data_IF_717945478480
#
_entry.id   IF_717945478480
#
_cell.length_a   1.000
_cell.length_b   1.000
_cell.length_c   1.000
_cell.angle_alpha   90.00
_cell.angle_beta   90.00
_cell.angle_gamma   90.00
#
_symmetry.space_group_name_H-M   'P 1'
#
loop_
_entity.id
_entity.type
_entity.pdbx_description
1 polymer ?
#
# COMPACT_ATOMS: atom_id res chain seq x y z
N UNK A 1 -15.36 10.19 -3.53
CA UNK A 1 -15.22 10.83 -4.67
C UNK A 1 -15.02 12.04 -4.90
N UNK A 2 -14.13 13.35 -4.72
CA UNK A 2 -14.31 14.83 -4.93
C UNK A 2 -14.67 14.77 -6.17
N UNK A 3 -15.62 16.09 -6.28
CA UNK A 3 -16.57 16.41 -7.10
C UNK A 3 -15.61 16.72 -8.59
N UNK A 4 -14.13 17.08 -8.08
CA UNK A 4 -12.95 17.28 -9.56
C UNK A 4 -12.99 15.85 -10.28
N UNK A 5 -12.92 15.20 -9.83
CA UNK A 5 -12.09 13.02 -9.99
C UNK A 5 -13.85 12.87 -10.62
N UNK A 6 -14.82 13.03 -10.23
CA UNK A 6 -15.98 12.38 -11.07
C UNK A 6 -16.27 13.03 -12.38
N UNK A 7 -15.97 14.93 -11.84
CA UNK A 7 -15.94 15.65 -13.77
C UNK A 7 -14.87 14.83 -14.78
N UNK A 8 -13.27 14.59 -13.97
CA UNK A 8 -12.52 14.15 -14.68
C UNK A 8 -13.23 13.10 -15.43
N UNK A 9 -14.23 11.69 -14.43
CA UNK A 9 -14.49 10.82 -15.20
C UNK A 9 -15.60 10.86 -16.64
N UNK A 10 -16.34 11.81 -15.85
CA UNK A 10 -17.60 11.97 -17.05
C UNK A 10 -16.93 12.96 -18.39
N UNK A 11 -15.89 13.92 -18.37
CA UNK A 11 -15.35 14.21 -19.58
C UNK A 11 -15.01 13.35 -20.36
N UNK A 12 -13.94 12.13 -19.70
CA UNK A 12 -13.38 11.08 -20.08
C UNK A 12 -14.21 10.48 -21.02
N UNK A 13 -15.63 10.33 -20.33
CA UNK A 13 -16.91 9.13 -20.99
C UNK A 13 -17.18 9.78 -22.22
N UNK A 14 -17.53 10.98 -22.09
CA UNK A 14 -18.22 11.78 -22.77
C UNK A 14 -17.48 11.89 -24.03
N UNK A 15 -15.81 11.89 -23.64
CA UNK A 15 -14.66 12.08 -25.03
C UNK A 15 -14.43 10.65 -25.44
N UNK A 16 -14.85 9.74 -25.03
CA UNK A 16 -14.84 8.40 -25.65
C UNK A 16 -16.15 8.00 -26.48
N UNK A 17 -17.25 8.29 -25.73
CA UNK A 17 -18.46 8.54 -26.63
C UNK A 17 -18.30 8.95 -28.14
N UNK A 18 -18.02 10.23 -27.74
CA UNK A 18 -17.58 11.39 -29.26
C UNK A 18 -17.00 10.40 -30.20
N UNK A 19 -16.12 9.76 -29.75
CA UNK A 19 -14.68 9.38 -30.66
C UNK A 19 -14.97 7.93 -30.77
N UNK A 20 -16.23 7.08 -30.45
CA UNK A 20 -16.76 5.77 -30.65
C UNK A 20 -15.90 4.67 -30.18
N UNK A 21 -14.89 5.25 -29.14
CA UNK A 21 -14.30 3.95 -28.67
C UNK A 21 -15.16 3.35 -26.94
N UNK A 22 -16.19 3.56 -27.14
CA UNK A 22 -17.32 2.87 -25.86
C UNK A 22 -18.68 3.39 -26.49
N UNK A 23 -19.89 2.43 -25.99
CA UNK A 23 -21.38 2.91 -26.28
C UNK A 23 -21.95 3.08 -25.28
N UNK A 24 -23.22 4.07 -25.20
CA UNK A 24 -23.89 4.33 -24.54
C UNK A 24 -24.71 3.33 -23.97
N UNK A 25 -25.05 2.60 -22.86
CA UNK A 25 -25.52 2.00 -22.31
C UNK A 25 -26.78 2.24 -21.49
N UNK A 26 -27.37 3.22 -21.94
CA UNK A 26 -28.86 3.69 -21.67
C UNK A 26 -28.22 4.33 -20.36
N UNK A 27 -27.25 4.60 -19.66
CA UNK A 27 -27.30 5.76 -18.06
C UNK A 27 -26.03 5.96 -18.45
N UNK A 28 -25.37 6.74 -17.56
CA UNK A 28 -24.09 7.42 -17.02
C UNK A 28 -23.90 6.49 -15.93
N UNK A 29 -24.40 5.41 -15.50
CA UNK A 29 -23.98 5.09 -14.34
C UNK A 29 -23.92 3.31 -15.15
N UNK A 30 -24.70 3.15 -16.28
CA UNK A 30 -24.46 1.44 -17.00
C UNK A 30 -22.83 1.64 -17.58
N UNK A 31 -22.71 2.64 -18.64
CA UNK A 31 -22.01 3.01 -19.13
C UNK A 31 -20.75 3.66 -18.14
N UNK A 32 -20.28 4.14 -16.93
CA UNK A 32 -19.46 4.18 -16.29
C UNK A 32 -18.91 2.63 -15.85
N UNK A 33 -19.85 1.75 -15.31
CA UNK A 33 -19.85 0.32 -15.21
C UNK A 33 -19.24 -0.65 -15.94
N UNK A 34 -19.85 -0.39 -17.10
CA UNK A 34 -19.51 -1.08 -18.50
C UNK A 34 -17.95 -0.90 -18.94
N UNK A 35 -17.19 0.34 -18.83
CA UNK A 35 -16.47 0.84 -19.77
C UNK A 35 -15.36 1.40 -18.62
N UNK A 36 -15.22 1.45 -17.63
CA UNK A 36 -14.66 2.98 -17.04
C UNK A 36 -14.43 2.54 -15.29
N UNK A 37 -15.38 1.39 -15.10
CA UNK A 37 -15.14 0.74 -13.58
C UNK A 37 -13.50 0.21 -13.63
N UNK A 38 -12.80 0.52 -12.16
CA UNK A 38 -11.67 -0.19 -11.87
C UNK A 38 -11.74 -1.54 -12.45
N UNK A 39 -12.41 -2.55 -12.03
CA UNK A 39 -12.38 -3.31 -12.29
C UNK A 39 -12.73 -4.23 -13.65
N UNK A 40 -12.95 -3.27 -14.47
CA UNK A 40 -13.05 -3.47 -16.24
C UNK A 40 -12.04 -3.42 -16.98
N UNK A 41 -11.27 -2.59 -15.98
CA UNK A 41 -10.29 -1.70 -17.14
C UNK A 41 -9.02 -3.14 -17.32
N UNK A 42 -8.27 -2.72 -18.37
CA UNK A 42 -7.29 -3.92 -18.61
C UNK A 42 -5.67 -3.21 -18.82
N UNK A 43 -5.58 -3.46 -16.88
CA UNK A 43 -3.93 -3.24 -16.69
C UNK A 43 -3.01 -3.98 -17.19
N UNK A 44 -3.04 -4.98 -17.82
CA UNK A 44 -2.18 -5.50 -18.50
C UNK A 44 -1.52 -5.09 -20.05
N UNK A 45 -2.02 -4.26 -20.53
CA UNK A 45 -2.05 -3.15 -21.43
C UNK A 45 -0.35 -3.04 -21.98
N UNK A 46 0.32 -3.77 -22.34
CA UNK A 46 1.84 -2.98 -22.60
C UNK A 46 1.94 -1.60 -23.74
N UNK A 47 1.20 -1.15 -24.04
CA UNK A 47 1.42 0.16 -24.83
C UNK A 47 0.85 1.07 -23.62
N UNK A 48 -0.16 1.09 -22.60
CA UNK A 48 -0.48 1.86 -21.93
C UNK A 48 0.87 2.18 -21.10
N UNK A 49 1.85 0.75 -20.69
CA UNK A 49 2.70 1.24 -19.91
C UNK A 49 4.04 1.67 -20.17
N UNK A 50 3.73 1.72 -21.72
CA UNK A 50 5.14 1.92 -22.50
C UNK A 50 4.90 4.04 -22.22
N UNK A 51 3.87 4.09 -22.22
CA UNK A 51 3.12 5.65 -22.37
C UNK A 51 3.77 6.12 -21.20
N UNK A 52 2.78 5.55 -20.21
CA UNK A 52 2.72 6.37 -18.84
C UNK A 52 4.02 7.11 -18.21
N UNK A 53 5.53 6.56 -18.88
CA UNK A 53 6.57 7.65 -17.89
C UNK A 53 6.48 8.52 -18.91
N UNK A 54 6.00 8.90 -19.87
CA UNK A 54 5.68 10.29 -20.93
C UNK A 54 4.39 11.65 -20.90
N UNK A 55 3.65 10.84 -19.60
CA UNK A 55 2.41 11.38 -19.35
C UNK A 55 2.84 11.90 -17.52
N UNK A 56 2.89 13.41 -17.77
CA UNK A 56 3.51 13.97 -16.97
C UNK A 56 2.02 14.90 -16.19
N UNK A 57 0.79 14.17 -16.91
CA UNK A 57 -0.67 14.83 -15.88
C UNK A 57 -1.49 13.78 -15.31
N UNK A 58 -0.56 12.45 -14.77
CA UNK A 58 -1.23 12.03 -14.06
C UNK A 58 -1.10 12.23 -12.90
N UNK A 59 -2.42 12.82 -12.07
CA UNK A 59 -2.37 13.12 -10.44
C UNK A 59 -1.25 11.79 -9.21
N UNK A 60 -0.51 12.49 -8.94
CA UNK A 60 0.58 11.82 -8.19
C UNK A 60 1.75 10.98 -8.83
N UNK A 61 1.61 11.04 -10.29
CA UNK A 61 2.41 10.39 -10.78
C UNK A 61 2.91 10.80 -12.01
N UNK A 62 3.44 12.28 -11.68
CA UNK A 62 3.45 13.60 -12.50
C UNK A 62 4.93 14.11 -12.42
N UNK A 63 5.68 13.39 -11.68
CA UNK A 63 7.01 13.56 -11.53
C UNK A 63 7.96 12.23 -12.58
N UNK A 64 8.92 12.56 -12.98
CA UNK A 64 9.89 11.22 -13.68
C UNK A 64 10.05 10.38 -12.99
N UNK A 65 10.37 10.39 -11.84
CA UNK A 65 10.92 9.12 -10.78
C UNK A 65 9.41 8.40 -10.38
N UNK A 66 8.32 9.07 -10.27
CA UNK A 66 7.14 8.61 -9.54
C UNK A 66 5.76 7.49 -11.29
N UNK A 67 6.29 8.29 -12.57
CA UNK A 67 5.48 7.99 -13.52
C UNK A 67 7.17 5.88 -13.40
N UNK A 68 8.32 6.54 -13.56
CA UNK A 68 9.34 5.12 -13.62
C UNK A 68 8.54 4.19 -12.93
N UNK A 69 8.74 4.90 -11.68
CA UNK A 69 8.07 3.84 -10.38
C UNK A 69 6.77 2.94 -10.93
N UNK A 70 5.96 3.88 -11.02
CA UNK A 70 4.26 3.66 -11.66
C UNK A 70 4.61 2.12 -12.94
N UNK A 71 5.48 2.50 -13.81
CA UNK A 71 5.91 1.18 -15.13
C UNK A 71 6.71 0.36 -14.67
N UNK A 72 7.75 0.43 -13.69
CA UNK A 72 8.13 -0.66 -12.87
C UNK A 72 7.16 -2.01 -12.06
N UNK A 73 6.61 -0.94 -11.55
CA UNK A 73 5.51 -1.89 -10.52
C UNK A 73 4.68 -2.81 -11.45
N UNK A 74 3.66 -2.26 -12.84
CA UNK A 74 3.00 -2.66 -13.26
C UNK A 74 1.54 -3.39 -12.93
N UNK A 75 0.91 -2.36 -11.98
CA UNK A 75 -0.40 -2.76 -11.51
C UNK A 75 -1.22 -3.72 -12.10
N UNK A 76 -1.72 -4.37 -11.75
CA UNK A 76 -2.91 -5.31 -11.85
C UNK A 76 -4.55 -4.79 -12.09
N UNK A 77 -4.69 -4.14 -10.69
CA UNK A 77 -5.75 -3.49 -10.33
C UNK A 77 -5.69 -2.23 -9.80
N UNK A 78 -6.78 -1.97 -9.11
CA UNK A 78 -6.68 -0.30 -8.17
C UNK A 78 -6.09 -0.47 -7.32
N UNK A 79 -5.82 -1.64 -6.20
CA UNK A 79 -5.09 -2.20 -5.26
C UNK A 79 -3.55 -1.92 -5.61
N UNK A 80 -2.84 -2.37 -6.56
CA UNK A 80 -1.70 -2.47 -6.94
C UNK A 80 -1.25 -0.49 -7.33
N UNK A 81 -2.51 -0.25 -7.88
CA UNK A 81 -2.29 1.04 -7.91
C UNK A 81 -2.19 2.05 -6.92
N UNK A 82 -2.89 1.39 -6.21
CA UNK A 82 -2.97 2.46 -4.41
C UNK A 82 -2.18 2.09 -3.68
N UNK A 83 -1.48 0.89 -3.79
CA UNK A 83 -0.14 0.60 -3.23
C UNK A 83 1.20 1.51 -3.47
N UNK A 84 1.47 1.17 -5.07
CA UNK A 84 2.11 1.80 -5.61
C UNK A 84 2.81 3.39 -5.45
N UNK A 85 1.54 3.98 -5.52
CA UNK A 85 1.09 4.97 -4.91
C UNK A 85 1.65 5.87 -3.61
N UNK A 86 1.29 4.76 -2.78
CA UNK A 86 1.80 4.68 -1.06
C UNK A 86 3.23 4.63 -0.88
N UNK A 87 3.65 3.46 -1.38
CA UNK A 87 5.27 3.21 -1.01
C UNK A 87 5.55 4.23 -2.25
N UNK A 88 5.62 4.77 -3.24
CA UNK A 88 6.86 6.16 -3.62
C UNK A 88 6.84 7.31 -2.41
N UNK A 89 6.06 7.53 -2.06
CA UNK A 89 6.48 8.83 -0.58
C UNK A 89 6.84 8.01 0.12
N UNK A 90 7.58 7.04 0.57
CA UNK A 90 7.99 6.08 1.77
C UNK A 90 9.28 6.45 1.60
N UNK A 91 9.92 7.03 2.81
CA UNK A 91 11.52 6.90 2.84
C UNK A 91 12.08 5.16 2.95
N UNK A 92 12.82 5.31 2.39
CA UNK A 92 13.90 3.98 2.60
C UNK A 92 14.67 4.50 4.27
N UNK A 93 13.63 3.22 4.65
CA UNK A 93 14.65 3.01 6.02
C UNK A 93 16.13 2.62 6.05
N UNK A 94 17.27 3.23 6.80
CA UNK A 94 18.10 2.61 6.54
C UNK A 94 18.46 1.45 5.86
N UNK A 95 18.21 0.69 5.08
CA UNK A 95 18.04 -0.66 4.26
C UNK A 95 18.76 -0.25 2.95
N UNK A 96 19.50 -1.16 2.55
CA UNK A 96 20.07 -1.00 1.34
C UNK A 96 18.66 -1.28 -0.02
N UNK A 97 17.47 -1.46 0.19
CA UNK A 97 16.26 -1.89 -0.68
C UNK A 97 15.12 -0.65 -0.49
N UNK A 98 15.06 -0.14 -1.38
CA UNK A 98 13.34 1.17 -1.32
C UNK A 98 12.05 0.71 -0.97
N UNK A 99 11.18 0.95 -0.21
CA UNK A 99 9.86 0.07 -0.31
C UNK A 99 9.35 -0.02 -1.46
N UNK A 100 9.46 0.42 -2.52
CA UNK A 100 8.68 0.58 -3.78
C UNK A 100 9.90 -1.04 -4.36
N UNK A 101 11.15 -1.02 -4.03
CA UNK A 101 11.49 -1.76 -5.21
C UNK A 101 11.73 -3.46 -4.24
N UNK A 102 11.46 -3.16 -3.08
CA UNK A 102 10.92 -4.53 -2.22
C UNK A 102 9.27 -4.65 -2.56
N UNK A 103 8.18 -4.12 -2.81
CA UNK A 103 7.44 -4.42 -3.43
C UNK A 103 7.30 -4.70 -4.53
N UNK A 104 7.86 -4.41 -5.33
CA UNK A 104 8.97 -5.20 -6.75
C UNK A 104 8.81 -6.72 -6.83
N UNK A 105 9.80 -7.03 -5.69
CA UNK A 105 10.66 -7.74 -5.49
C UNK A 105 9.53 -8.80 -5.39
N UNK A 106 8.73 -8.80 -4.17
CA UNK A 106 7.41 -9.78 -3.44
C UNK A 106 6.48 -9.68 -4.24
N UNK A 107 5.85 -9.06 -5.14
CA UNK A 107 5.09 -8.95 -6.08
C UNK A 107 5.35 -9.93 -7.23
N UNK A 108 6.77 -9.92 -7.80
CA UNK A 108 7.18 -11.12 -8.71
C UNK A 108 7.39 -12.00 -7.85
N UNK A 109 7.93 -12.23 -7.01
CA UNK A 109 8.37 -13.40 -5.92
C UNK A 109 7.68 -13.25 -4.66
N UNK A 110 6.86 -13.90 -4.62
CA UNK A 110 6.20 -14.08 -2.97
C UNK A 110 7.02 -14.70 -2.46
N UNK A 111 7.89 -16.45 -2.73
CA UNK A 111 8.93 -16.85 -1.89
C UNK A 111 10.13 -15.90 -1.41
N UNK A 112 10.32 -14.70 -2.20
CA UNK A 112 11.12 -13.91 -1.14
C UNK A 112 10.78 -13.39 -0.01
N UNK A 113 9.14 -12.65 0.15
CA UNK A 113 9.01 -12.46 1.25
C UNK A 113 8.94 -13.41 2.40
N UNK A 114 8.74 -14.36 1.58
CA UNK A 114 8.68 -16.20 3.07
C UNK A 114 10.08 -16.00 3.41
N UNK A 115 11.41 -15.81 2.80
CA UNK A 115 12.44 -16.12 3.05
C UNK A 115 13.23 -14.92 4.10
N UNK A 116 12.75 -13.97 3.40
CA UNK A 116 13.07 -12.58 4.11
C UNK A 116 12.75 -12.54 5.82
N UNK A 117 11.32 -13.18 5.87
CA UNK A 117 10.54 -13.23 7.21
C UNK A 117 11.68 -15.17 7.78
N UNK A 118 11.65 -15.45 7.70
CA UNK A 118 12.36 -16.82 8.12
C UNK A 118 13.73 -16.58 8.39
N UNK A 119 14.50 -15.58 7.41
CA UNK A 119 15.81 -14.95 8.05
C UNK A 119 15.57 -13.71 8.96
N UNK A 120 14.94 -13.64 9.29
CA UNK A 120 14.31 -12.51 10.12
C UNK A 120 14.77 -13.11 11.68
N UNK A 121 13.87 -14.48 11.48
CA UNK A 121 13.30 -15.65 12.67
C UNK A 121 11.91 -15.54 12.82
N UNK A 122 11.04 -15.37 11.83
CA UNK A 122 9.70 -15.76 11.82
C UNK A 122 9.44 -16.90 11.89
N UNK A 123 8.56 -17.52 12.51
CA UNK A 123 7.74 -18.95 12.35
C UNK A 123 6.48 -18.96 11.04
N UNK A 124 5.61 -19.61 10.87
CA UNK A 124 4.84 -19.86 9.98
C UNK A 124 3.20 -19.41 10.63
N UNK A 125 2.69 -19.04 11.83
CA UNK A 125 1.87 -18.41 12.59
C UNK A 125 1.98 -17.28 12.77
N UNK A 126 3.11 -16.25 12.70
CA UNK A 126 3.66 -14.67 12.63
C UNK A 126 3.35 -14.14 10.92
N UNK A 127 4.24 -15.21 10.34
CA UNK A 127 3.85 -15.00 8.79
C UNK A 127 2.16 -14.81 8.62
N UNK A 128 1.45 -15.98 8.66
CA UNK A 128 0.64 -15.91 8.47
C UNK A 128 -0.55 -14.85 8.83
N UNK A 129 0.07 -14.39 10.40
CA UNK A 129 -0.82 -13.10 11.04
C UNK A 129 -0.04 -11.99 9.86
N UNK A 130 0.91 -11.73 9.64
CA UNK A 130 1.44 -10.71 9.14
C UNK A 130 0.51 -10.50 7.33
N UNK A 131 0.36 -11.96 7.04
CA UNK A 131 0.09 -11.99 5.40
C UNK A 131 -2.12 -11.47 5.15
N UNK A 132 -2.21 -12.35 6.50
CA UNK A 132 -3.87 -11.60 6.89
C UNK A 132 -4.18 -10.22 6.17
N UNK A 133 -2.86 -9.47 6.94
CA UNK A 133 -3.59 -8.01 7.34
C UNK A 133 -2.74 -7.11 5.90
N UNK A 134 -1.29 -7.60 5.20
CA UNK A 134 -0.54 -7.05 4.00
C UNK A 134 -0.40 -8.06 2.50
N UNK A 135 -1.40 -9.00 2.42
CA UNK A 135 -1.25 -9.30 1.20
C UNK A 135 -1.93 -8.66 0.24
N UNK A 136 -2.27 -7.75 0.38
CA UNK A 136 -3.27 -7.20 -1.17
C UNK A 136 -1.76 -6.25 -1.33
N UNK A 137 -0.80 -5.69 -0.71
CA UNK A 137 0.36 -5.19 -1.02
C UNK A 137 1.61 -5.73 -1.09
N UNK A 138 1.48 -7.15 -0.81
CA UNK A 138 2.70 -8.16 -1.51
C UNK A 138 3.52 -8.20 0.25
N UNK A 139 3.09 -8.26 2.00
CA UNK A 139 3.61 -8.47 2.56
C UNK A 139 4.15 -6.93 3.20
N UNK A 140 3.52 -6.17 2.51
CA UNK A 140 3.98 -4.57 3.02
C UNK A 140 2.64 -3.51 3.64
N UNK A 141 3.37 -2.61 4.89
CA UNK A 141 2.05 -2.18 5.18
C UNK A 141 2.46 -0.58 4.33
N UNK A 142 1.44 -0.33 3.30
CA UNK A 142 1.16 0.69 2.37
C UNK A 142 -0.06 1.87 2.53
N UNK A 143 -0.67 1.17 4.18
CA UNK A 143 -1.91 2.30 4.65
C UNK A 143 -1.37 2.16 6.30
N UNK A 144 -1.73 3.30 6.77
CA UNK A 144 -1.92 4.05 8.41
C UNK A 144 -3.15 2.86 8.91
N UNK A 145 -3.84 2.52 7.79
CA UNK A 145 -5.06 2.03 8.47
C UNK A 145 -4.89 0.17 9.10
N UNK A 146 -3.30 0.19 8.02
CA UNK A 146 -2.96 -1.31 8.31
C UNK A 146 -2.36 -1.63 9.49
N UNK A 147 -1.35 -0.20 9.86
CA UNK A 147 -0.28 -0.11 10.71
C UNK A 147 -1.38 -0.56 11.91
N UNK A 148 -2.69 0.37 12.11
CA UNK A 148 -3.88 0.07 12.86
C UNK A 148 -4.28 -1.48 13.35
N UNK A 149 -4.56 -1.60 12.50
CA UNK A 149 -4.71 -2.56 12.47
C UNK A 149 -4.76 -3.92 12.70
N UNK A 150 -3.25 -4.35 12.55
CA UNK A 150 -1.90 -4.84 13.09
C UNK A 150 -1.58 -4.70 14.53
N UNK A 151 -1.68 -3.69 15.12
CA UNK A 151 -1.73 -3.28 16.28
C UNK A 151 -2.58 -4.10 17.22
N UNK A 152 -4.15 -3.76 16.83
CA UNK A 152 -5.20 -4.14 17.28
C UNK A 152 -5.31 -5.60 17.79
N UNK A 153 -4.55 -6.38 16.31
CA UNK A 153 -4.36 -7.82 16.62
C UNK A 153 -4.13 -8.24 17.80
N UNK A 154 -5.20 -9.17 18.86
CA UNK A 154 -4.67 -10.29 20.01
C UNK A 154 -3.11 -10.96 20.26
N UNK A 155 -2.57 -11.30 18.66
CA UNK A 155 -1.74 -11.92 18.56
C UNK A 155 -0.08 -11.06 18.19
N UNK A 156 -0.65 -9.95 18.37
CA UNK A 156 -0.10 -8.18 18.26
C UNK A 156 0.88 -7.66 19.15
N UNK A 157 -0.36 -6.87 19.59
CA UNK A 157 -0.40 -5.78 21.03
C UNK A 157 -1.78 -6.09 21.62
N UNK A 158 -2.71 -6.13 20.71
CA UNK A 158 -3.86 -5.95 21.44
C UNK A 158 -4.49 -4.86 21.44
N UNK A 159 -4.05 -3.87 20.92
CA UNK A 159 -4.43 -2.56 21.11
C UNK A 159 -6.15 -2.25 20.79
N UNK A 160 -6.81 -1.45 21.98
CA UNK A 160 -7.93 -0.84 21.28
C UNK A 160 -7.82 0.40 20.22
N UNK A 161 -8.82 0.35 19.85
CA UNK A 161 -8.76 1.12 18.35
C UNK A 161 -8.12 2.87 18.95
N UNK A 162 -8.17 3.02 20.23
CA UNK A 162 -7.74 4.77 20.69
C UNK A 162 -6.55 4.24 20.72
N UNK A 163 -5.74 3.84 21.28
CA UNK A 163 -4.42 3.18 21.31
C UNK A 163 -3.74 2.92 20.24
N UNK A 164 -4.02 2.20 19.27
CA UNK A 164 -3.53 2.39 17.63
C UNK A 164 -3.53 3.59 17.09
N UNK A 165 -4.86 3.98 16.92
CA UNK A 165 -4.97 5.54 16.74
C UNK A 165 -4.05 6.66 17.68
N UNK A 166 -3.34 6.41 18.35
CA UNK A 166 -2.43 7.39 19.58
C UNK A 166 -1.25 6.52 18.29
N UNK A 167 -0.62 5.57 18.19
CA UNK A 167 0.12 4.71 17.54
C UNK A 167 0.51 5.45 16.04
N UNK A 168 -0.54 5.30 15.58
CA UNK A 168 -0.61 6.15 14.15
C UNK A 168 -0.40 7.52 14.35
N UNK A 169 -0.88 8.59 15.02
CA UNK A 169 -0.43 9.65 15.19
C UNK A 169 0.59 10.27 15.34
N UNK A 170 1.87 8.77 16.24
CA UNK A 170 3.05 8.98 16.74
C UNK A 170 4.24 8.16 15.66
N UNK A 171 3.44 7.72 14.90
CA UNK A 171 4.23 7.40 13.53
C UNK A 171 4.17 8.15 13.16
N UNK A 172 3.11 9.16 12.35
CA UNK A 172 2.81 10.11 11.34
C UNK A 172 3.81 11.64 12.05
N UNK A 173 4.07 11.54 13.48
CA UNK A 173 5.03 13.08 13.39
C UNK A 173 6.31 12.59 13.29
N UNK A 174 7.24 13.45 12.93
CA UNK A 174 8.72 13.73 12.60
C UNK A 174 9.20 13.48 14.05
N UNK A 175 9.13 13.02 14.74
CA UNK A 175 9.39 12.96 16.72
C UNK A 175 9.91 11.59 17.09
N UNK A 176 11.38 11.82 17.48
CA UNK A 176 11.98 10.58 17.64
C UNK A 176 11.46 10.54 18.95
N UNK A 177 11.83 11.83 19.82
CA UNK A 177 10.82 10.70 21.38
C UNK A 177 9.48 10.23 21.07
N UNK A 178 8.33 10.63 20.51
CA UNK A 178 7.34 10.10 20.42
C UNK A 178 7.22 8.71 19.65
N UNK A 179 8.21 8.79 18.70
CA UNK A 179 8.14 7.27 18.29
C UNK A 179 8.66 6.49 19.40
N UNK A 180 10.20 6.88 20.07
CA UNK A 180 10.12 6.07 21.49
C UNK A 180 9.44 5.64 22.01
N UNK A 181 8.95 6.52 22.49
CA UNK A 181 7.59 6.70 23.86
C UNK A 181 6.47 5.53 22.89
N UNK A 182 6.20 5.04 21.34
CA UNK A 182 5.32 4.23 21.03
C UNK A 182 5.65 3.00 21.13
N UNK A 183 6.80 2.89 20.87
CA UNK A 183 8.07 1.59 20.48
C UNK A 183 7.79 1.15 21.91
N UNK A 184 8.38 1.46 22.88
CA UNK A 184 8.14 1.02 24.47
C UNK A 184 6.34 0.44 24.82
N UNK A 185 5.83 1.13 24.63
CA UNK A 185 4.17 1.00 24.92
C UNK A 185 3.86 -0.31 24.10
N UNK A 186 3.82 0.11 22.32
CA UNK A 186 3.81 -1.26 21.67
C UNK A 186 4.63 -2.67 22.49
N UNK A 187 5.65 -2.46 22.40
CA UNK A 187 6.43 -3.89 22.98
C UNK A 187 5.97 -4.58 24.30
N UNK A 188 5.45 -3.40 25.65
CA UNK A 188 4.98 -3.65 26.59
C UNK A 188 3.84 -4.28 26.66
N UNK A 189 2.79 -3.86 25.45
CA UNK A 189 1.23 -4.32 25.55
C UNK A 189 2.11 -6.02 24.99
N UNK A 190 2.45 -6.35 23.55
CA UNK A 190 2.97 -7.22 23.01
C UNK A 190 3.43 -8.21 23.88
N UNK A 191 4.46 -7.72 24.72
CA UNK A 191 4.97 -8.42 25.67
C UNK A 191 3.77 -9.41 27.03
N UNK A 192 3.14 -8.23 27.42
CA UNK A 192 1.68 -8.81 28.06
C UNK A 192 1.05 -9.84 27.79
N UNK A 193 0.58 -9.96 26.77
CA UNK A 193 -0.26 -10.85 25.77
C UNK A 193 0.82 -12.44 25.26
N UNK A 194 1.84 -12.34 25.07
CA UNK A 194 2.89 -13.32 25.44
C UNK A 194 3.44 -13.38 23.83
N UNK A 195 3.16 -12.10 22.78
CA UNK A 195 4.15 -12.23 22.09
C UNK A 195 5.29 -12.42 21.76
N UNK A 196 6.17 -13.30 20.68
CA UNK A 196 7.42 -13.10 20.64
C UNK A 196 8.21 -11.66 19.96
N UNK A 197 9.23 -11.58 21.30
CA UNK A 197 10.05 -10.18 20.92
C UNK A 197 10.57 -9.84 19.62
N UNK A 198 10.76 -11.02 18.90
CA UNK A 198 11.24 -10.96 17.21
C UNK A 198 10.43 -10.79 16.50
N UNK A 199 8.68 -11.17 16.71
CA UNK A 199 7.96 -10.76 16.30
C UNK A 199 7.57 -9.69 16.02
N UNK A 200 7.87 -8.65 17.39
CA UNK A 200 7.56 -7.58 17.50
C UNK A 200 8.48 -6.59 17.19
N UNK A 201 9.80 -6.92 17.12
CA UNK A 201 10.81 -6.55 16.24
C UNK A 201 10.75 -6.49 14.71
N UNK A 202 10.29 -7.26 13.81
CA UNK A 202 9.92 -7.35 12.81
C UNK A 202 8.73 -6.36 12.31
N UNK A 203 7.78 -6.33 13.18
CA UNK A 203 6.96 -5.31 12.89
C UNK A 203 6.91 -3.67 13.09
N UNK A 204 7.92 -3.81 14.16
CA UNK A 204 8.31 -2.29 14.72
C UNK A 204 9.29 -1.45 13.23
N UNK A 205 10.58 -2.56 13.18
CA UNK A 205 11.61 -2.22 12.16
C UNK A 205 11.51 -2.37 10.95
N UNK A 206 10.64 -3.00 10.56
CA UNK A 206 10.52 -3.39 9.00
C UNK A 206 9.22 -2.88 8.65
N UNK A 207 7.78 -3.71 8.92
CA UNK A 207 6.33 -2.73 8.77
C UNK A 207 5.75 -1.64 8.97
N UNK A 208 6.28 -1.42 10.41
CA UNK A 208 6.24 0.17 11.11
C UNK A 208 6.69 1.33 10.20
N UNK A 209 8.10 1.10 10.46
CA UNK A 209 9.29 2.14 9.75
C UNK A 209 9.37 2.30 8.36
N UNK A 210 8.57 1.49 7.37
CA UNK A 210 8.40 1.89 6.32
C UNK A 210 7.08 3.45 6.17
N UNK A 211 6.00 3.17 7.53
CA UNK A 211 5.47 4.26 7.68
C UNK A 211 5.82 5.19 8.57
N UNK A 212 7.57 5.61 8.82
CA UNK A 212 7.68 6.64 9.88
C UNK A 212 8.18 7.40 9.21
N UNK A 213 8.74 7.38 7.88
CA UNK A 213 9.69 8.54 7.14
C UNK A 213 8.88 9.78 6.28
#
# INVERSE_FOLDING_TARGET
LSVSAADKIHKTMDYLLANNKITWEGSLKATYYKWLHPDVLEYDNKEMWDIVPTIYSCFQFDTAISAKALSATKPHSVMDLSAANSLLRLQPDNADETPINRYIRYKNNHEAWVQDTIDFGLNDEERGVLWEYLSDAYGLADSQEKVMRLSMDKRVAGYTLKESNRLRKSIAKKSVKLQEEAKQQFFEYGRKIGTREIFLDYIWNVVFAASMG
#
